data_IF_055357772217
#
_entry.id   IF_055357772217
#
_cell.length_a   1.000
_cell.length_b   1.000
_cell.length_c   1.000
_cell.angle_alpha   90.00
_cell.angle_beta   90.00
_cell.angle_gamma   90.00
#
_symmetry.space_group_name_H-M   'P 1'
#
loop_
_entity.id
_entity.type
_entity.pdbx_description
1 polymer ?
#
# COMPACT_ATOMS: atom_id res chain seq x y z
N UNK A 1 -8.17 -1.50 -12.14
CA UNK A 1 -8.25 -2.92 -11.16
C UNK A 1 -6.77 -3.13 -10.79
N UNK A 2 -6.99 -3.75 -9.28
CA UNK A 2 -5.96 -4.09 -8.71
C UNK A 2 -5.50 -5.35 -8.89
N UNK A 3 -3.53 -5.90 -8.65
CA UNK A 3 -3.51 -6.73 -8.76
C UNK A 3 -2.41 -7.56 -7.58
N UNK A 4 -2.81 -6.66 -6.27
CA UNK A 4 -2.70 -7.29 -4.86
C UNK A 4 -0.73 -6.96 -4.99
N UNK A 5 0.08 -7.61 -4.04
CA UNK A 5 1.42 -7.06 -3.55
C UNK A 5 2.38 -7.61 -4.48
N UNK A 6 2.05 -9.20 -5.43
CA UNK A 6 2.83 -9.77 -6.01
C UNK A 6 2.83 -10.72 -6.53
N UNK A 7 2.72 -11.70 -5.70
CA UNK A 7 2.42 -13.58 -6.03
C UNK A 7 0.91 -13.72 -6.70
N UNK A 8 0.89 -14.52 -7.19
CA UNK A 8 -0.32 -15.14 -7.56
C UNK A 8 -1.79 -15.17 -6.28
N UNK A 9 -1.20 -16.14 -5.56
CA UNK A 9 -2.05 -16.24 -4.32
C UNK A 9 -3.16 -15.27 -3.75
N UNK A 10 -2.25 -13.29 -4.20
CA UNK A 10 -3.09 -12.47 -3.85
C UNK A 10 -3.82 -11.26 -4.84
N UNK A 11 -3.62 -12.36 -6.12
CA UNK A 11 -4.66 -11.21 -7.11
C UNK A 11 -6.11 -12.30 -6.71
N UNK A 12 -6.58 -11.40 -6.60
CA UNK A 12 -8.34 -11.67 -6.42
C UNK A 12 -9.04 -12.20 -7.42
N UNK A 13 -10.07 -13.14 -6.65
CA UNK A 13 -10.94 -13.40 -7.93
C UNK A 13 -11.59 -13.01 -8.95
N UNK A 14 -12.23 -11.55 -7.87
CA UNK A 14 -12.82 -10.60 -9.38
C UNK A 14 -11.71 -9.90 -10.49
N UNK A 15 -10.48 -10.28 -9.89
CA UNK A 15 -9.51 -9.73 -10.57
C UNK A 15 -8.87 -10.42 -11.65
N UNK A 16 -9.15 -11.57 -11.64
CA UNK A 16 -8.72 -12.84 -12.72
C UNK A 16 -9.90 -12.61 -13.60
N UNK A 17 -10.78 -12.60 -13.19
CA UNK A 17 -12.22 -12.60 -14.20
C UNK A 17 -11.75 -11.77 -14.76
N UNK A 18 -11.80 -10.29 -14.02
CA UNK A 18 -11.74 -9.02 -15.61
C UNK A 18 -10.44 -8.88 -16.05
N UNK A 19 -9.31 -10.01 -15.93
CA UNK A 19 -8.26 -9.95 -16.64
C UNK A 19 -8.94 -11.18 -17.62
N UNK A 20 -9.44 -11.79 -17.50
CA UNK A 20 -9.86 -12.82 -18.65
C UNK A 20 -10.88 -12.42 -18.93
N UNK A 21 -11.73 -11.32 -19.28
CA UNK A 21 -12.96 -10.61 -19.48
C UNK A 21 -12.33 -9.47 -20.43
N UNK A 22 -10.83 -9.00 -20.38
CA UNK A 22 -10.37 -7.83 -20.92
C UNK A 22 -10.09 -8.29 -22.30
N UNK A 23 -9.96 -7.24 -23.20
CA UNK A 23 -9.49 -7.53 -24.75
C UNK A 23 -8.25 -6.80 -24.59
N UNK A 24 -8.14 -5.66 -24.07
CA UNK A 24 -6.75 -4.73 -23.37
C UNK A 24 -6.52 -4.37 -22.14
N UNK A 25 -5.26 -4.98 -22.11
CA UNK A 25 -4.48 -4.60 -20.97
C UNK A 25 -3.57 -3.81 -20.48
N UNK A 26 -3.81 -2.59 -19.81
CA UNK A 26 -3.03 -1.14 -20.20
C UNK A 26 -2.25 -1.64 -18.55
N UNK A 27 -0.87 -0.72 -18.55
CA UNK A 27 -0.27 -0.87 -17.12
C UNK A 27 1.19 -0.25 -17.68
N UNK A 28 1.76 -0.09 -15.92
CA UNK A 28 3.28 -0.04 -16.05
C UNK A 28 4.22 -1.31 -16.35
N UNK A 29 5.00 -1.64 -17.44
CA UNK A 29 5.38 -2.33 -17.75
C UNK A 29 5.88 -3.92 -16.49
N UNK A 30 6.32 -3.01 -15.32
CA UNK A 30 6.26 -3.89 -14.49
C UNK A 30 5.22 -4.68 -13.65
N UNK A 31 4.18 -4.14 -14.07
CA UNK A 31 2.83 -4.41 -13.24
C UNK A 31 2.00 -5.33 -14.62
N UNK A 32 2.17 -5.11 -15.44
CA UNK A 32 2.24 -6.07 -16.93
C UNK A 32 2.72 -7.60 -16.90
N UNK A 33 4.48 -7.54 -16.44
CA UNK A 33 5.33 -8.70 -16.38
C UNK A 33 4.66 -9.59 -14.93
N UNK A 34 3.78 -8.84 -14.00
CA UNK A 34 3.39 -9.65 -13.06
C UNK A 34 2.33 -10.22 -13.16
N UNK A 35 1.25 -9.81 -13.93
CA UNK A 35 0.30 -10.74 -14.89
C UNK A 35 0.10 -11.05 -16.00
N UNK A 36 1.55 -11.28 -16.59
CA UNK A 36 1.79 -11.89 -17.63
C UNK A 36 1.18 -13.41 -17.65
N UNK A 37 1.64 -14.50 -16.75
CA UNK A 37 0.69 -15.73 -17.19
C UNK A 37 -0.64 -16.04 -16.71
N UNK A 38 -1.70 -14.97 -16.72
CA UNK A 38 -3.01 -14.69 -16.92
C UNK A 38 -3.19 -14.41 -18.02
N UNK A 39 -2.32 -13.79 -18.97
CA UNK A 39 -2.86 -13.44 -20.14
C UNK A 39 -2.92 -14.23 -21.12
N UNK A 40 -3.60 -14.10 -22.14
CA UNK A 40 -4.04 -15.00 -23.57
C UNK A 40 -4.16 -14.24 -24.65
N UNK A 41 -4.88 -13.70 -25.01
CA UNK A 41 -5.12 -13.29 -26.28
C UNK A 41 -5.78 -11.68 -26.26
N UNK A 42 -5.21 -10.80 -25.03
CA UNK A 42 -5.38 -9.86 -24.66
C UNK A 42 -4.12 -8.54 -25.29
N UNK A 43 -4.84 -7.30 -26.12
CA UNK A 43 -3.56 -6.91 -26.56
C UNK A 43 -3.39 -5.96 -25.48
N UNK A 44 -1.66 -5.95 -25.21
CA UNK A 44 -0.94 -5.72 -24.22
C UNK A 44 -0.35 -4.18 -24.60
N UNK A 45 -0.68 -3.09 -23.55
CA UNK A 45 -0.59 -1.13 -23.73
C UNK A 45 0.32 -1.63 -22.67
N UNK A 46 1.34 -1.69 -22.64
CA UNK A 46 2.66 -1.45 -21.69
C UNK A 46 3.46 0.33 -21.81
N UNK A 47 3.54 0.75 -20.45
CA UNK A 47 4.09 2.30 -20.51
C UNK A 47 5.31 2.17 -19.68
N UNK A 48 6.00 2.97 -20.11
CA UNK A 48 7.23 3.93 -19.29
C UNK A 48 6.36 3.79 -17.57
N UNK A 49 7.89 4.12 -16.74
CA UNK A 49 7.77 5.03 -15.66
C UNK A 49 6.84 6.60 -15.99
N UNK A 50 6.23 7.49 -14.88
CA UNK A 50 5.90 8.52 -15.00
C UNK A 50 4.94 9.13 -16.07
N UNK A 51 4.40 7.92 -16.86
CA UNK A 51 3.52 8.39 -17.85
C UNK A 51 1.76 8.12 -17.74
N UNK A 52 1.54 8.23 -16.10
CA UNK A 52 0.48 8.09 -15.84
C UNK A 52 -0.66 8.73 -16.56
N UNK A 53 -0.75 9.44 -17.09
CA UNK A 53 -1.98 10.37 -17.29
C UNK A 53 -1.51 10.15 -18.83
N UNK A 54 -0.90 9.39 -19.51
CA UNK A 54 -0.81 8.89 -20.89
C UNK A 54 -1.46 7.54 -20.66
N UNK A 55 -1.22 6.50 -19.84
CA UNK A 55 -1.75 5.19 -19.34
C UNK A 55 -3.75 5.85 -19.58
N UNK A 56 -3.49 6.29 -18.12
CA UNK A 56 -4.67 6.52 -18.33
C UNK A 56 -5.82 6.70 -19.47
N UNK A 57 -5.02 8.10 -20.42
CA UNK A 57 -5.64 8.40 -21.54
C UNK A 57 -5.87 7.06 -22.71
N UNK A 58 -4.76 6.10 -22.59
CA UNK A 58 -5.12 5.28 -23.42
C UNK A 58 -5.81 4.06 -23.47
N UNK A 59 -6.18 3.48 -21.83
CA UNK A 59 -7.16 2.94 -21.12
C UNK A 59 -8.78 3.68 -21.76
N UNK A 60 -8.73 4.95 -21.43
CA UNK A 60 -9.86 5.50 -22.26
C UNK A 60 -10.60 6.00 -23.42
N UNK A 61 -9.51 5.83 -23.89
CA UNK A 61 -9.37 5.86 -25.72
C UNK A 61 -10.35 4.78 -26.16
N UNK A 62 -9.26 3.38 -25.20
CA UNK A 62 -9.60 2.36 -26.03
C UNK A 62 -11.10 1.86 -25.64
N UNK A 63 -11.35 2.29 -24.74
CA UNK A 63 -13.04 2.10 -23.52
C UNK A 63 -13.68 2.78 -24.16
N UNK A 64 -13.82 4.10 -24.72
CA UNK A 64 -14.55 4.42 -25.43
C UNK A 64 -15.06 4.45 -26.79
N UNK A 65 -14.23 3.45 -27.70
CA UNK A 65 -13.80 2.65 -28.54
C UNK A 65 -14.43 1.49 -28.58
N UNK A 66 -15.45 1.40 -27.44
CA UNK A 66 -16.20 -0.19 -27.36
C UNK A 66 -15.25 -1.62 -27.02
N UNK A 67 -14.08 -0.97 -26.41
CA UNK A 67 -13.11 -2.15 -25.79
C UNK A 67 -13.41 -2.37 -24.17
N UNK A 68 -13.61 -3.90 -23.82
CA UNK A 68 -13.35 -4.01 -22.41
C UNK A 68 -11.81 -3.87 -21.84
N UNK A 69 -11.53 -2.51 -21.36
CA UNK A 69 -9.87 -2.30 -20.88
C UNK A 69 -9.58 -2.79 -19.38
N UNK A 70 -8.33 -3.81 -18.80
CA UNK A 70 -7.96 -3.85 -17.42
C UNK A 70 -7.18 -2.81 -17.44
N UNK A 71 -6.87 -1.53 -16.84
CA UNK A 71 -6.01 -0.49 -16.18
C UNK A 71 -5.44 -1.17 -15.10
N UNK A 72 -4.59 -1.60 -14.96
CA UNK A 72 -4.07 -2.63 -13.86
C UNK A 72 -2.93 -1.45 -13.25
N UNK A 73 -3.06 -1.60 -11.81
CA UNK A 73 -2.22 -1.26 -10.90
C UNK A 73 -1.55 -1.94 -9.73
N UNK A 74 -0.38 -2.17 -9.48
CA UNK A 74 0.25 -2.58 -8.23
C UNK A 74 -0.50 -2.76 -6.85
N UNK A 75 -0.93 -3.72 -5.90
CA UNK A 75 -1.19 -3.61 -4.44
C UNK A 75 -2.70 -2.91 -4.61
N UNK A 76 -3.18 -1.86 -4.50
CA UNK A 76 -4.86 -1.33 -4.37
C UNK A 76 -4.53 0.21 -5.51
N UNK A 77 -5.45 -0.39 -6.19
CA UNK A 77 -5.84 1.17 -7.20
C UNK A 77 -5.93 2.25 -6.64
N UNK A 78 -6.81 2.11 -5.39
CA UNK A 78 -7.70 3.60 -4.89
C UNK A 78 -6.88 4.00 -3.83
N UNK A 79 -5.19 3.44 -2.94
CA UNK A 79 -3.93 3.07 -2.45
C UNK A 79 -3.21 3.77 -3.17
N UNK A 80 -2.74 5.31 -3.31
CA UNK A 80 -1.96 5.71 -4.42
C UNK A 80 -1.88 4.88 -5.83
N UNK A 81 -2.65 4.86 -5.95
CA UNK A 81 -2.92 4.01 -7.55
C UNK A 81 -3.71 4.79 -8.74
N UNK A 82 -4.04 4.24 -10.14
CA UNK A 82 -4.45 4.80 -10.79
C UNK A 82 -5.73 5.29 -11.05
N UNK A 83 -6.91 4.55 -9.80
CA UNK A 83 -7.98 5.06 -9.86
C UNK A 83 -8.72 5.89 -9.71
N UNK A 84 -7.61 6.93 -8.79
CA UNK A 84 -8.14 8.64 -8.70
C UNK A 84 -7.97 9.35 -9.82
N UNK A 85 -6.89 8.97 -10.54
CA UNK A 85 -6.22 9.44 -12.23
C UNK A 85 -7.44 9.19 -12.83
N UNK A 86 -7.76 7.81 -13.07
CA UNK A 86 -8.48 7.71 -14.47
C UNK A 86 -9.83 8.57 -13.71
N UNK A 87 -10.32 8.25 -12.58
CA UNK A 87 -12.03 9.20 -12.11
C UNK A 87 -11.76 11.00 -12.40
N UNK A 88 -10.55 11.10 -12.26
CA UNK A 88 -10.34 12.44 -12.11
C UNK A 88 -10.09 13.05 -13.83
N UNK A 89 -9.79 12.55 -14.80
CA UNK A 89 -9.96 12.19 -16.00
C UNK A 89 -10.91 12.31 -16.93
N UNK A 90 -11.56 11.33 -16.27
CA UNK A 90 -13.27 11.41 -16.32
C UNK A 90 -13.66 12.32 -16.52
N UNK A 91 -13.78 13.15 -15.17
CA UNK A 91 -14.59 14.04 -14.79
C UNK A 91 -14.13 15.67 -15.93
N UNK A 92 -12.71 15.30 -15.57
CA UNK A 92 -12.16 16.69 -16.45
C UNK A 92 -12.31 16.80 -18.07
N UNK A 93 -12.61 15.61 -18.72
CA UNK A 93 -13.33 15.57 -20.21
C UNK A 93 -14.61 15.24 -20.01
N UNK A 94 -15.81 15.61 -19.27
CA UNK A 94 -17.25 15.59 -19.00
C UNK A 94 -17.86 14.41 -19.51
N UNK A 95 -17.00 12.82 -19.18
CA UNK A 95 -17.52 12.07 -19.26
C UNK A 95 -18.18 11.36 -18.06
N UNK A 96 -19.18 11.25 -18.66
CA UNK A 96 -21.06 10.41 -17.71
C UNK A 96 -19.85 9.12 -17.23
N UNK A 97 -19.79 8.62 -16.20
CA UNK A 97 -19.05 6.89 -15.92
C UNK A 97 -19.63 6.76 -14.74
N UNK A 98 -20.52 5.47 -14.69
CA UNK A 98 -21.15 5.01 -13.85
C UNK A 98 -20.46 2.98 -13.31
N UNK A 99 -20.73 2.56 -12.24
CA UNK A 99 -20.83 1.06 -11.77
C UNK A 99 -21.36 0.16 -13.28
N UNK A 100 -20.56 -0.67 -13.74
CA UNK A 100 -21.21 -2.00 -14.33
C UNK A 100 -22.54 -2.50 -13.67
N UNK A 101 -24.12 -2.30 -14.71
CA UNK A 101 -24.86 -2.50 -14.26
C UNK A 101 -25.64 -1.51 -13.28
N UNK A 102 -25.50 -0.83 -13.58
CA UNK A 102 -25.79 0.87 -13.02
C UNK A 102 -27.03 1.36 -14.43
N UNK A 103 -27.29 3.03 -14.23
CA UNK A 103 -28.00 3.51 -15.20
C UNK A 103 -27.32 3.44 -16.36
N UNK A 104 -28.13 3.28 -17.64
CA UNK A 104 -27.91 2.95 -18.98
C UNK A 104 -27.27 4.40 -19.10
N UNK A 105 -27.25 5.94 -18.62
CA UNK A 105 -26.93 7.17 -19.16
C UNK A 105 -25.80 7.43 -18.93
N UNK A 106 -24.54 6.44 -19.58
CA UNK A 106 -23.24 6.87 -19.13
C UNK A 106 -22.25 6.38 -20.39
N UNK A 107 -21.26 7.19 -20.55
CA UNK A 107 -20.86 7.27 -21.74
C UNK A 107 -19.54 5.66 -21.44
N UNK A 108 -19.31 5.47 -20.11
CA UNK A 108 -18.41 4.00 -20.00
C UNK A 108 -18.74 3.79 -18.57
N UNK A 109 -18.77 2.77 -18.47
CA UNK A 109 -18.97 2.04 -17.25
C UNK A 109 -17.49 1.61 -16.71
N UNK A 110 -17.40 1.97 -15.34
CA UNK A 110 -16.20 1.93 -14.71
C UNK A 110 -15.96 1.41 -13.44
N UNK A 111 -15.18 -0.09 -13.28
CA UNK A 111 -15.34 -0.72 -12.09
C UNK A 111 -13.61 -0.38 -11.39
N UNK A 112 -13.62 -0.10 -10.07
CA UNK A 112 -12.55 0.08 -9.25
C UNK A 112 -12.51 -1.46 -8.24
N UNK A 113 -11.90 -2.49 -8.69
CA UNK A 113 -11.75 -3.31 -8.63
C UNK A 113 -10.27 -3.84 -7.12
N UNK A 114 -10.45 -3.96 -6.17
CA UNK A 114 -9.82 -3.98 -4.88
C UNK A 114 -8.72 -4.83 -4.90
N UNK A 115 -7.66 -4.52 -4.05
CA UNK A 115 -6.84 -5.25 -3.99
C UNK A 115 -5.82 -5.40 -2.28
N UNK A 116 -5.15 -6.52 -2.49
CA UNK A 116 -3.91 -6.68 -1.24
C UNK A 116 -3.16 -5.28 -0.89
N UNK A 117 -3.55 -4.09 -0.17
CA UNK A 117 -2.08 -2.52 -0.81
C UNK A 117 -0.98 -3.08 0.25
N UNK A 118 0.11 -2.68 -0.29
CA UNK A 118 1.81 -2.72 0.45
C UNK A 118 1.23 -2.52 1.58
N UNK A 119 0.38 -1.97 2.20
CA UNK A 119 0.36 -1.34 3.92
C UNK A 119 -0.06 -2.98 4.45
N UNK A 120 -0.98 -3.28 3.76
CA UNK A 120 -1.63 -4.91 4.68
C UNK A 120 -0.56 -6.22 4.36
N UNK A 121 -0.41 -5.65 2.88
CA UNK A 121 0.89 -7.01 3.22
C UNK A 121 2.00 -7.01 4.20
N UNK A 122 2.80 -5.48 3.96
CA UNK A 122 3.89 -5.30 4.56
C UNK A 122 3.55 -5.52 6.35
N UNK A 123 2.53 -5.22 6.85
CA UNK A 123 2.05 -5.50 8.31
C UNK A 123 1.50 -6.79 8.62
N UNK A 124 1.32 -7.86 7.66
CA UNK A 124 1.23 -8.84 7.87
C UNK A 124 2.66 -9.77 8.08
N UNK A 125 3.48 -9.28 7.08
CA UNK A 125 4.89 -9.91 7.61
C UNK A 125 5.66 -8.83 8.67
N UNK A 126 5.28 -8.65 9.06
CA UNK A 126 5.74 -7.92 10.69
C UNK A 126 5.20 -8.62 11.48
N UNK A 127 3.92 -9.17 11.36
CA UNK A 127 2.70 -9.43 12.25
C UNK A 127 1.78 -8.90 12.76
N UNK A 128 1.54 -7.73 13.57
CA UNK A 128 0.41 -6.97 13.79
C UNK A 128 0.74 -5.52 14.63
N UNK A 129 0.92 -4.50 13.30
CA UNK A 129 1.67 -3.13 13.65
C UNK A 129 0.77 -2.63 13.71
N UNK A 130 -0.72 -2.64 12.80
CA UNK A 130 -1.65 -1.70 12.70
C UNK A 130 -3.28 -2.27 13.13
N UNK A 131 -2.97 -2.75 14.22
CA UNK A 131 -4.01 -2.97 15.72
C UNK A 131 -4.18 -1.61 15.96
N UNK A 132 -3.73 -0.91 15.70
CA UNK A 132 -4.46 0.74 16.74
C UNK A 132 -4.53 1.77 15.60
N UNK A 133 -4.69 2.69 15.88
CA UNK A 133 -5.28 3.42 15.03
C UNK A 133 -3.57 4.17 14.11
N UNK A 134 -3.99 4.12 12.42
CA UNK A 134 -2.65 4.47 11.91
C UNK A 134 -3.04 5.61 10.71
N UNK A 135 -2.22 5.92 10.22
CA UNK A 135 -2.01 7.00 8.87
C UNK A 135 -1.42 6.25 8.22
N UNK A 136 -1.58 6.54 7.13
CA UNK A 136 -0.53 6.33 5.82
C UNK A 136 0.23 7.60 4.91
N UNK A 137 1.14 7.40 4.41
CA UNK A 137 2.18 8.64 4.90
C UNK A 137 2.50 8.63 3.28
N UNK A 138 2.86 9.09 1.69
CA UNK A 138 3.58 9.52 0.91
C UNK A 138 4.73 10.08 1.02
N UNK A 139 6.01 9.90 0.91
CA UNK A 139 7.13 10.42 0.93
C UNK A 139 7.35 11.41 -0.34
N UNK A 140 6.01 11.08 -1.64
CA UNK A 140 6.89 11.54 -2.67
C UNK A 140 6.03 12.98 -2.66
N UNK A 141 7.35 13.87 -3.01
CA UNK A 141 7.12 15.28 -3.55
C UNK A 141 6.55 15.97 -4.86
N UNK A 142 6.73 14.42 -5.51
CA UNK A 142 5.90 15.25 -7.22
C UNK A 142 4.92 15.76 -7.04
N UNK A 143 3.64 15.32 -6.09
CA UNK A 143 2.90 15.66 -6.60
C UNK A 143 2.10 16.36 -5.13
N UNK A 144 2.63 16.48 -4.32
CA UNK A 144 2.36 16.87 -2.98
C UNK A 144 4.22 17.73 -2.07
N UNK A 145 3.86 19.03 -2.31
CA UNK A 145 4.54 19.59 -1.71
C UNK A 145 5.40 19.37 -0.28
N UNK A 146 6.46 19.14 -0.31
CA UNK A 146 7.38 18.72 1.12
C UNK A 146 6.83 19.53 2.66
N UNK A 147 6.78 20.12 2.43
CA UNK A 147 6.09 20.95 3.49
C UNK A 147 5.15 20.54 4.40
N UNK A 148 3.80 20.18 3.10
CA UNK A 148 2.32 19.77 3.63
C UNK A 148 3.09 17.97 3.99
N UNK A 149 3.86 17.86 3.51
CA UNK A 149 4.37 16.30 4.37
C UNK A 149 4.32 16.11 5.43
N UNK A 150 5.31 17.16 5.60
CA UNK A 150 6.14 17.34 6.95
C UNK A 150 5.36 17.85 8.13
N UNK A 151 3.96 18.81 7.64
CA UNK A 151 3.24 19.02 8.34
C UNK A 151 2.21 17.97 9.05
N UNK A 152 1.72 17.08 7.81
CA UNK A 152 0.93 15.84 8.15
C UNK A 152 1.75 14.69 8.93
N UNK A 153 3.08 14.29 9.08
CA UNK A 153 3.81 13.62 9.69
C UNK A 153 4.26 14.09 10.67
N UNK A 154 4.21 15.62 11.37
CA UNK A 154 4.20 16.09 12.51
C UNK A 154 2.65 15.93 13.23
N UNK A 155 1.74 16.47 12.59
CA UNK A 155 0.65 16.21 13.34
C UNK A 155 -0.01 14.42 13.52
N UNK A 156 0.63 13.23 12.77
CA UNK A 156 0.25 12.34 13.16
C UNK A 156 1.08 11.69 14.37
N UNK A 157 2.59 12.26 14.34
CA UNK A 157 3.44 12.11 15.48
C UNK A 157 2.72 12.51 16.77
N UNK A 158 2.33 13.76 16.66
CA UNK A 158 1.77 14.03 18.05
C UNK A 158 0.51 13.64 18.34
N UNK A 159 -0.65 12.87 17.24
CA UNK A 159 -1.52 12.19 17.70
C UNK A 159 -0.90 10.64 17.97
N UNK A 160 0.33 10.35 18.53
CA UNK A 160 0.76 9.04 18.51
C UNK A 160 -0.04 8.10 17.78
N UNK A 161 0.06 8.13 16.30
CA UNK A 161 -0.40 7.35 15.18
C UNK A 161 0.51 6.22 15.10
N UNK A 162 0.42 5.11 14.69
CA UNK A 162 1.14 4.27 13.99
C UNK A 162 1.84 5.03 12.44
N UNK A 163 2.66 5.36 12.01
CA UNK A 163 2.99 5.79 10.55
C UNK A 163 3.44 4.48 9.62
N UNK A 164 2.29 4.73 8.52
CA UNK A 164 2.71 3.99 7.35
C UNK A 164 3.02 5.05 6.54
N UNK A 165 4.62 4.58 5.89
CA UNK A 165 5.53 5.39 4.78
C UNK A 165 5.45 4.61 3.62
N UNK A 166 4.98 5.10 2.52
CA UNK A 166 4.97 4.83 1.17
C UNK A 166 6.03 5.86 0.25
N UNK A 167 6.39 5.01 -0.68
CA UNK A 167 7.72 5.65 -1.22
C UNK A 167 8.83 6.13 -0.70
N UNK A 168 9.95 5.69 0.33
CA UNK A 168 10.18 6.56 1.54
C UNK A 168 11.50 6.70 0.24
N UNK A 169 12.15 5.69 -0.29
CA UNK A 169 13.28 6.16 -1.02
C UNK A 169 12.96 6.36 -3.09
N UNK A 170 14.08 7.02 -3.35
CA UNK A 170 13.97 6.98 -5.33
C UNK A 170 15.09 7.19 -5.42
N UNK A 171 15.80 6.72 -6.34
CA UNK A 171 17.04 7.25 -7.68
C UNK A 171 17.33 8.87 -7.27
N UNK A 172 16.81 9.88 -7.08
CA UNK A 172 16.65 10.95 -7.28
C UNK A 172 16.15 11.56 -6.03
N UNK A 173 15.72 11.16 -4.96
CA UNK A 173 15.06 11.17 -3.90
C UNK A 173 15.24 10.18 -2.32
N UNK A 174 16.55 10.86 -1.51
CA UNK A 174 17.16 10.44 -1.00
C UNK A 174 17.62 10.74 0.53
N UNK A 175 16.76 12.09 0.47
CA UNK A 175 17.28 12.83 1.74
C UNK A 175 16.09 12.75 3.15
N UNK A 176 14.86 12.65 1.90
CA UNK A 176 13.42 12.76 2.84
C UNK A 176 13.20 11.36 3.92
N UNK A 177 13.93 10.06 3.89
CA UNK A 177 13.70 9.32 4.97
C UNK A 177 14.25 9.52 6.35
N UNK A 178 15.75 10.60 6.28
CA UNK A 178 16.36 10.73 7.19
C UNK A 178 15.78 12.15 7.61
N UNK A 179 15.30 13.40 7.23
CA UNK A 179 14.32 14.05 7.38
C UNK A 179 12.94 13.74 8.22
N UNK A 180 12.31 12.55 8.10
CA UNK A 180 11.48 11.98 8.80
C UNK A 180 11.98 11.55 10.05
N UNK A 181 12.74 10.53 10.21
CA UNK A 181 13.81 10.20 11.45
C UNK A 181 13.61 11.19 12.33
N UNK A 182 14.60 12.08 11.79
CA UNK A 182 15.09 13.47 12.69
C UNK A 182 13.60 14.27 12.91
N UNK A 183 12.43 14.22 12.31
CA UNK A 183 11.68 14.84 12.38
C UNK A 183 10.75 14.43 13.56
N UNK A 184 10.41 12.39 13.53
CA UNK A 184 9.79 11.82 14.15
C UNK A 184 10.20 11.68 15.66
N UNK A 185 11.70 11.52 15.72
CA UNK A 185 12.84 11.88 17.00
C UNK A 185 12.03 12.95 17.62
N UNK A 186 11.75 14.04 17.71
CA UNK A 186 11.31 14.80 18.09
C UNK A 186 9.81 15.02 19.38
N UNK A 187 9.09 13.76 18.73
CA UNK A 187 7.52 13.54 19.46
C UNK A 187 7.92 11.73 19.53
N UNK A 188 8.57 10.55 19.36
CA UNK A 188 8.77 9.68 20.17
C UNK A 188 10.24 8.96 19.90
N UNK A 189 10.28 8.20 20.99
CA UNK A 189 11.23 7.31 21.89
C UNK A 189 12.72 7.08 20.32
N UNK A 190 13.72 6.99 20.45
CA UNK A 190 14.15 6.46 19.74
C UNK A 190 14.58 4.90 20.15
N UNK A 191 14.02 4.21 20.41
CA UNK A 191 13.90 3.29 20.68
C UNK A 191 12.55 2.48 20.18
N UNK A 192 11.39 3.22 19.82
CA UNK A 192 10.24 2.99 18.93
C UNK A 192 10.98 2.04 17.76
N UNK A 193 9.97 1.12 18.00
CA UNK A 193 10.00 0.05 16.84
C UNK A 193 10.14 0.47 15.72
N UNK A 194 10.34 0.00 14.20
CA UNK A 194 10.34 0.17 12.98
C UNK A 194 10.41 -0.61 12.24
N UNK A 195 9.20 -1.61 11.13
CA UNK A 195 9.43 -2.85 10.44
C UNK A 195 9.35 -1.88 8.52
N UNK A 196 10.41 -2.80 8.47
CA UNK A 196 11.03 -2.21 6.84
C UNK A 196 10.48 -3.45 6.52
N UNK A 197 9.65 -2.99 5.45
CA UNK A 197 9.91 -4.31 4.75
C UNK A 197 9.60 -4.49 2.79
N UNK A 198 10.55 -4.77 2.23
CA UNK A 198 10.73 -4.88 0.49
C UNK A 198 10.19 -5.82 0.05
N UNK A 199 9.52 -5.57 -1.20
CA UNK A 199 9.01 -6.38 -1.70
C UNK A 199 7.96 -7.85 -1.56
N UNK A 200 7.20 -6.48 -0.92
CA UNK A 200 6.30 -7.69 -0.07
C UNK A 200 5.46 -8.64 -1.14
N UNK A 201 5.39 -9.87 -0.26
CA UNK A 201 4.59 -10.69 -0.98
C UNK A 201 5.41 -10.90 -2.58
N UNK A 202 6.90 -10.56 -3.35
CA UNK A 202 7.73 -10.64 -4.05
C UNK A 202 8.57 -11.70 -3.83
N UNK A 203 9.06 -12.15 -5.27
CA UNK A 203 9.97 -12.48 -5.13
C UNK A 203 11.49 -11.03 -4.73
N UNK A 204 12.25 -12.19 -3.62
CA UNK A 204 13.53 -10.72 -2.92
C UNK A 204 12.60 -10.21 -1.76
N UNK A 205 11.56 -10.84 -1.18
CA UNK A 205 10.82 -10.34 0.14
C UNK A 205 12.06 -10.31 1.16
N UNK A 206 11.89 -8.76 1.90
CA UNK A 206 12.70 -8.99 2.85
C UNK A 206 12.27 -8.15 3.94
N UNK A 207 12.57 -8.64 5.44
CA UNK A 207 11.73 -8.16 6.67
C UNK A 207 12.39 -7.70 7.40
N UNK A 208 12.70 -6.59 8.20
CA UNK A 208 13.56 -6.27 9.04
C UNK A 208 12.67 -5.62 10.08
N UNK A 209 12.95 -5.62 11.29
CA UNK A 209 12.77 -4.86 12.45
C UNK A 209 13.77 -3.82 12.97
N UNK A 210 13.63 -2.75 13.63
CA UNK A 210 14.94 -1.80 13.42
C UNK A 210 14.08 -1.18 14.70
N UNK A 211 14.97 0.31 15.11
CA UNK A 211 14.28 1.35 15.86
C UNK A 211 14.35 2.73 14.92
N UNK A 212 13.70 3.47 15.79
CA UNK A 212 13.34 4.57 15.14
C UNK A 212 14.94 5.72 14.75
N UNK A 213 15.90 5.34 15.55
CA UNK A 213 17.49 5.96 15.64
C UNK A 213 17.70 5.42 14.56
N UNK A 214 17.81 3.89 14.24
CA UNK A 214 18.32 3.25 13.08
C UNK A 214 18.09 3.19 11.77
N UNK A 215 16.72 3.79 11.91
CA UNK A 215 16.07 3.55 10.77
C UNK A 215 16.99 3.77 9.20
N UNK A 216 17.87 4.69 9.21
CA UNK A 216 18.47 5.23 7.96
C UNK A 216 19.55 4.40 7.76
N UNK A 217 19.81 3.60 8.46
CA UNK A 217 21.03 2.46 8.40
C UNK A 217 20.06 2.00 7.56
N UNK A 218 19.49 1.00 7.18
CA UNK A 218 18.43 0.07 6.38
C UNK A 218 18.61 0.34 4.77
N UNK A 219 18.75 -0.79 3.85
CA UNK A 219 18.49 -0.71 2.91
C UNK A 219 17.17 -0.83 2.55
N UNK A 220 16.88 0.92 2.04
CA UNK A 220 15.18 1.37 1.49
C UNK A 220 14.91 1.38 0.14
N UNK A 221 14.00 1.38 -0.76
CA UNK A 221 14.18 1.95 -2.24
C UNK A 221 12.71 2.03 -2.23
N UNK A 222 12.06 2.30 -3.69
CA UNK A 222 10.58 2.17 -4.24
C UNK A 222 9.69 1.21 -3.98
N UNK A 223 10.26 -0.14 -3.40
CA UNK A 223 9.21 -0.89 -3.66
C UNK A 223 9.39 -2.00 -2.26
N UNK A 224 9.89 -0.36 -1.11
CA UNK A 224 9.95 -0.56 0.13
C UNK A 224 8.57 0.32 1.11
N UNK A 225 7.89 -0.53 1.97
CA UNK A 225 7.20 0.16 2.94
C UNK A 225 7.70 0.07 4.33
N UNK A 226 7.64 1.57 5.03
CA UNK A 226 8.20 1.30 6.69
C UNK A 226 7.07 1.55 7.40
N UNK A 227 7.04 1.00 8.02
CA UNK A 227 5.65 0.95 9.33
C UNK A 227 6.58 1.67 10.69
N UNK A 228 6.30 3.29 11.31
CA UNK A 228 6.71 3.21 12.23
C UNK A 228 6.06 3.07 13.63
N UNK A 229 6.36 2.51 14.39
CA UNK A 229 5.48 2.25 15.86
C UNK A 229 4.57 3.50 16.29
N UNK A 230 3.74 3.54 17.16
CA UNK A 230 3.57 4.38 18.25
C UNK A 230 4.00 4.29 19.51
N UNK A 231 3.28 4.64 20.85
CA UNK A 231 4.31 4.82 22.00
C UNK A 231 4.28 3.68 22.70
N UNK A 232 3.05 2.89 22.16
CA UNK A 232 2.88 1.12 22.75
C UNK A 232 2.78 -0.01 22.08
N UNK A 233 3.82 0.46 21.16
CA UNK A 233 4.19 -0.71 19.85
C UNK A 233 5.36 -1.40 20.42
N UNK A 234 5.80 -2.19 20.72
CA UNK A 234 6.60 -3.64 21.01
C UNK A 234 7.11 -4.64 20.38
N UNK A 235 8.27 -5.47 20.35
CA UNK A 235 8.55 -6.56 19.77
C UNK A 235 8.37 -7.44 20.29
N UNK A 236 7.79 -8.58 19.91
CA UNK A 236 7.85 -10.27 20.51
C UNK A 236 8.36 -11.11 19.31
N UNK A 237 9.46 -11.68 19.71
CA UNK A 237 10.32 -12.68 18.58
C UNK A 237 10.66 -11.25 17.86
N UNK A 238 9.96 -12.26 16.62
CA UNK A 238 10.43 -11.38 14.86
C UNK A 238 9.15 -10.63 14.66
N UNK A 239 8.22 -10.46 15.61
CA UNK A 239 7.13 -9.39 15.62
C UNK A 239 7.34 -8.36 15.87
N UNK A 240 6.45 -7.41 14.99
CA UNK A 240 6.00 -6.24 15.75
C UNK A 240 4.39 -5.88 16.00
N UNK A 241 4.60 -5.25 17.41
CA UNK A 241 3.11 -5.44 17.88
C UNK A 241 2.58 -4.55 18.06
N UNK A 242 1.71 -3.34 17.69
CA UNK A 242 0.95 -2.29 18.65
C UNK A 242 -0.50 -2.94 19.20
N UNK A 243 -0.62 -3.08 20.68
CA UNK A 243 -1.74 -3.60 20.93
C UNK A 243 -2.85 -2.00 20.99
N UNK A 244 -4.03 -3.01 21.22
CA UNK A 244 -5.49 -2.22 21.08
C UNK A 244 -5.59 -2.07 22.36
N UNK A 245 -5.47 -2.52 23.65
CA UNK A 245 -5.42 -2.31 24.60
C UNK A 245 -6.43 -3.59 25.54
N UNK A 246 -6.40 -4.16 25.08
CA UNK A 246 -6.89 -5.64 25.63
C UNK A 246 -6.22 -5.81 26.74
N UNK A 247 -5.42 -5.61 27.00
CA UNK A 247 -4.71 -5.77 28.12
C UNK A 247 -5.18 -5.02 29.14
N UNK A 248 -5.79 -3.95 29.05
CA UNK A 248 -6.23 -3.02 29.89
C UNK A 248 -7.66 -3.36 30.68
N UNK A 249 -8.60 -4.30 29.78
CA UNK A 249 -9.51 -4.87 29.67
C UNK A 249 -10.20 -6.14 30.31
N UNK A 250 -8.61 -6.92 30.17
CA UNK A 250 -8.97 -8.18 30.17
C UNK A 250 -7.46 -9.07 30.33
N UNK A 251 -6.69 -8.20 31.69
CA UNK A 251 -5.48 -8.50 32.34
C UNK A 251 -5.35 -9.82 33.31
N UNK A 252 -6.46 -10.12 33.95
CA UNK A 252 -6.58 -11.44 34.40
C UNK A 252 -6.73 -12.79 33.66
N UNK A 253 -7.30 -12.73 31.98
CA UNK A 253 -7.08 -13.78 31.33
C UNK A 253 -6.20 -13.61 30.49
N UNK A 254 -5.39 -13.25 30.10
CA UNK A 254 -4.16 -12.79 29.24
C UNK A 254 -2.78 -12.95 30.19
N UNK A 255 -2.83 -13.14 31.03
CA UNK A 255 -1.95 -14.03 32.15
C UNK A 255 -2.23 -15.59 32.57
N UNK A 256 -3.51 -15.97 32.32
CA UNK A 256 -4.00 -16.97 33.11
C UNK A 256 -3.49 -18.66 31.99
N UNK A 257 -2.54 -18.34 31.27
CA UNK A 257 -2.05 -19.47 30.61
C UNK A 257 -1.01 -20.12 31.44
N UNK A 258 -0.65 -18.86 32.62
CA UNK A 258 0.87 -19.51 33.25
C UNK A 258 0.36 -20.02 34.48
N UNK A 259 -0.81 -20.64 34.92
CA UNK A 259 -1.34 -20.75 36.13
C UNK A 259 -1.60 -22.32 36.48
N UNK A 260 -1.72 -23.18 35.38
CA UNK A 260 -2.32 -24.28 35.54
C UNK A 260 -1.46 -25.69 35.85
N UNK A 261 0.46 -25.20 35.88
CA UNK A 261 1.36 -26.22 36.02
C UNK A 261 1.19 -26.26 37.25
N UNK A 262 1.02 -25.54 38.51
CA UNK A 262 1.68 -25.83 39.41
C UNK A 262 0.67 -26.27 40.96
N UNK A 263 -0.46 -27.71 40.29
CA UNK A 263 -1.26 -28.03 41.25
C UNK A 263 -1.68 -29.54 40.79
N UNK A 264 -0.97 -30.67 40.78
CA UNK A 264 -1.04 -31.79 40.39
C UNK A 264 0.78 -32.32 41.22
N UNK A 265 0.66 -32.21 42.64
CA UNK A 265 1.50 -32.93 43.23
C UNK A 265 1.18 -33.83 44.78
#
# INVERSE_FOLDING_TARGET
MSLGPGFADYLIPRAQAALAEAQVVVGYQTYIDLVRPWLTTQEVVATGMKAEVKRCQLALDRARAGQRVALVSSGDAGIYGMAGLVLSMCAAQGLKVGPPGGSADVDLYLEVIPGVPALAAGAALLGAPLMHDFVVISLSDLLTPWETIKKRLELAAQGDFVIVLYNPKSKKRDWQLGAVRDLLLRFKTPETPVGIVSRAMRQGQTTTITTLHNLTQNSVDMQTIVVVGNSQTYTYGDYMITPRGYQNKYSGQLSGVRGQEKSRG
#
